data_IF_008624772242
#
_entry.id   IF_008624772242
#
_cell.length_a   1.000
_cell.length_b   1.000
_cell.length_c   1.000
_cell.angle_alpha   90.00
_cell.angle_beta   90.00
_cell.angle_gamma   90.00
#
_symmetry.space_group_name_H-M   'P 1'
#
loop_
_entity.id
_entity.type
_entity.pdbx_description
1 polymer ?
#
# COMPACT_ATOMS: atom_id res chain seq x y z
N UNK A 1 68.67 -62.76 58.74
CA UNK A 1 67.98 -61.16 59.50
C UNK A 1 68.74 -60.52 58.05
N UNK A 2 69.86 -60.70 58.18
CA UNK A 2 70.45 -59.72 56.78
C UNK A 2 69.24 -59.85 55.49
N UNK A 3 68.84 -60.88 55.23
CA UNK A 3 68.00 -60.81 53.80
C UNK A 3 66.37 -60.35 53.98
N UNK A 4 65.85 -60.49 55.34
CA UNK A 4 64.81 -59.61 55.51
C UNK A 4 64.66 -58.07 55.67
N UNK A 5 66.03 -57.32 55.82
CA UNK A 5 66.42 -56.22 56.11
C UNK A 5 66.06 -55.68 54.83
N UNK A 6 67.14 -56.08 54.33
CA UNK A 6 67.22 -55.70 52.38
C UNK A 6 65.47 -56.07 51.77
N UNK A 7 65.21 -57.16 51.91
CA UNK A 7 63.73 -57.33 51.41
C UNK A 7 63.07 -56.03 51.85
N UNK A 8 62.84 -55.75 53.94
CA UNK A 8 62.01 -54.39 53.98
C UNK A 8 62.11 -53.07 53.24
N UNK A 9 63.62 -53.21 53.20
CA UNK A 9 64.25 -51.77 52.46
C UNK A 9 63.73 -51.73 51.13
N UNK A 10 63.45 -52.72 50.47
CA UNK A 10 62.81 -53.12 48.88
C UNK A 10 61.57 -52.61 48.81
N UNK A 11 61.01 -53.08 49.37
CA UNK A 11 59.62 -52.74 50.00
C UNK A 11 59.48 -51.04 49.72
N UNK A 12 59.79 -50.73 50.94
CA UNK A 12 60.01 -49.11 51.22
C UNK A 12 60.39 -48.24 49.79
N UNK A 13 61.07 -48.85 48.89
CA UNK A 13 61.97 -47.89 48.03
C UNK A 13 60.71 -48.29 46.95
N UNK A 14 59.91 -49.15 46.87
CA UNK A 14 59.26 -49.67 46.09
C UNK A 14 57.62 -48.99 46.46
N UNK A 15 57.41 -48.91 48.00
CA UNK A 15 56.22 -47.71 47.92
C UNK A 15 56.37 -46.93 47.82
N UNK A 16 57.52 -46.18 48.34
CA UNK A 16 57.77 -44.54 47.82
C UNK A 16 57.99 -44.21 46.47
N UNK A 17 58.68 -44.89 45.58
CA UNK A 17 58.15 -45.11 43.83
C UNK A 17 56.81 -45.02 43.29
N UNK A 18 56.17 -46.23 43.98
CA UNK A 18 54.54 -46.23 43.60
C UNK A 18 54.18 -44.62 44.30
N UNK A 19 54.14 -44.48 45.18
CA UNK A 19 53.54 -43.08 45.75
C UNK A 19 54.26 -41.57 44.69
N UNK A 20 55.21 -41.87 44.43
CA UNK A 20 55.68 -40.69 43.17
C UNK A 20 55.17 -40.94 42.18
N UNK A 21 54.58 -42.29 41.87
CA UNK A 21 54.33 -42.71 40.43
C UNK A 21 52.78 -42.01 39.90
N UNK A 22 52.06 -42.22 41.69
CA UNK A 22 50.61 -41.86 41.59
C UNK A 22 50.77 -40.41 41.93
N UNK A 23 51.22 -39.74 42.60
CA UNK A 23 51.21 -38.21 42.16
C UNK A 23 51.98 -37.64 40.83
N UNK A 24 52.71 -38.06 40.53
CA UNK A 24 52.85 -37.79 38.89
C UNK A 24 51.39 -37.99 37.53
N UNK A 25 50.99 -39.22 37.93
CA UNK A 25 50.02 -39.94 37.31
C UNK A 25 48.47 -38.70 37.59
N UNK A 26 48.30 -38.17 39.22
CA UNK A 26 47.63 -37.04 39.24
C UNK A 26 47.61 -35.70 38.63
N UNK A 27 49.14 -35.42 38.89
CA UNK A 27 49.53 -34.39 37.93
C UNK A 27 49.05 -33.70 36.61
N UNK A 28 49.50 -35.08 35.80
CA UNK A 28 49.43 -35.41 34.32
C UNK A 28 47.91 -35.75 33.86
N UNK A 29 46.99 -36.19 34.92
CA UNK A 29 45.17 -36.17 34.66
C UNK A 29 45.10 -34.50 35.07
N UNK A 30 45.21 -33.86 35.61
CA UNK A 30 45.13 -32.67 35.77
C UNK A 30 45.39 -31.74 34.84
N UNK A 31 47.04 -31.40 34.25
CA UNK A 31 47.40 -30.78 33.09
C UNK A 31 46.24 -31.89 32.31
N UNK A 32 46.05 -32.47 31.68
CA UNK A 32 45.19 -33.18 30.86
C UNK A 32 43.84 -32.32 31.08
N UNK A 33 42.92 -32.36 32.35
CA UNK A 33 42.00 -31.68 31.92
C UNK A 33 41.98 -30.25 31.84
N UNK A 34 43.14 -29.33 32.34
CA UNK A 34 43.32 -27.89 32.21
C UNK A 34 43.45 -27.76 30.46
N UNK A 35 44.21 -28.93 29.88
CA UNK A 35 44.35 -28.53 28.25
C UNK A 35 42.98 -28.81 27.62
N UNK A 36 42.10 -29.79 27.87
CA UNK A 36 41.13 -30.05 27.79
C UNK A 36 39.57 -28.89 27.97
N UNK A 37 39.97 -28.35 28.71
CA UNK A 37 39.37 -26.96 28.89
C UNK A 37 39.65 -25.62 28.14
N UNK A 38 41.14 -25.71 28.20
CA UNK A 38 41.87 -24.69 27.10
C UNK A 38 41.12 -24.91 25.73
N UNK A 39 41.13 -26.02 25.09
CA UNK A 39 40.69 -26.85 23.88
C UNK A 39 39.36 -26.45 23.80
N UNK A 40 38.54 -26.54 24.94
CA UNK A 40 37.38 -26.01 24.79
C UNK A 40 36.74 -24.81 24.61
N UNK A 41 37.57 -23.82 25.62
CA UNK A 41 37.40 -22.36 25.30
C UNK A 41 37.84 -21.96 24.08
N UNK A 42 39.27 -22.57 23.19
CA UNK A 42 39.71 -21.72 22.07
C UNK A 42 38.31 -22.16 20.97
N UNK A 43 37.85 -23.70 21.26
CA UNK A 43 36.71 -24.13 20.24
C UNK A 43 35.48 -23.21 20.55
N UNK A 44 35.10 -22.72 21.45
CA UNK A 44 33.77 -21.35 21.33
C UNK A 44 34.25 -19.87 21.37
N UNK A 45 35.64 -19.92 21.33
CA UNK A 45 36.30 -18.20 20.93
C UNK A 45 36.29 -18.32 19.55
N UNK A 46 36.24 -19.65 18.61
CA UNK A 46 37.04 -20.00 17.47
C UNK A 46 35.30 -19.61 16.80
N UNK A 47 34.06 -20.36 17.43
CA UNK A 47 33.19 -20.09 16.96
C UNK A 47 32.55 -18.82 16.95
N UNK A 48 32.51 -18.50 18.45
CA UNK A 48 32.31 -16.94 18.04
C UNK A 48 32.93 -15.93 17.09
N UNK A 49 34.30 -15.82 17.05
CA UNK A 49 34.91 -15.46 15.63
C UNK A 49 34.45 -15.76 14.27
N UNK A 50 33.79 -16.64 14.18
CA UNK A 50 33.19 -17.13 12.84
C UNK A 50 31.97 -16.82 13.02
N UNK A 51 30.77 -16.54 13.91
CA UNK A 51 29.98 -15.57 14.16
C UNK A 51 29.72 -14.64 13.77
N UNK A 52 31.09 -13.86 14.41
CA UNK A 52 31.03 -12.64 14.52
C UNK A 52 31.48 -11.94 12.95
N UNK A 53 32.57 -12.73 12.32
CA UNK A 53 32.84 -12.74 11.22
C UNK A 53 32.07 -12.45 10.05
N UNK A 54 30.61 -13.34 10.08
CA UNK A 54 29.69 -13.84 9.17
C UNK A 54 28.38 -12.51 9.32
N UNK A 55 28.38 -12.02 10.38
CA UNK A 55 27.75 -10.69 10.80
C UNK A 55 28.22 -9.85 10.38
N UNK A 56 29.49 -9.63 10.34
CA UNK A 56 30.42 -8.33 9.57
C UNK A 56 30.41 -8.48 7.85
N UNK A 57 29.73 -9.21 7.71
CA UNK A 57 30.11 -10.11 6.28
C UNK A 57 28.75 -9.25 5.88
N UNK A 58 27.71 -9.64 6.68
CA UNK A 58 26.23 -9.52 6.38
C UNK A 58 25.63 -7.43 6.14
N UNK A 59 26.26 -7.10 7.76
CA UNK A 59 26.27 -5.53 7.54
C UNK A 59 27.13 -5.07 6.51
N UNK A 60 28.19 -5.68 5.95
CA UNK A 60 29.03 -5.18 4.96
C UNK A 60 28.23 -5.07 3.60
N UNK A 61 27.53 -6.23 3.10
CA UNK A 61 26.43 -6.33 2.15
C UNK A 61 25.17 -5.39 2.32
N UNK A 62 25.18 -5.06 3.63
CA UNK A 62 23.63 -4.42 3.81
C UNK A 62 23.98 -2.88 3.45
N UNK A 63 25.54 -2.71 4.00
CA UNK A 63 25.26 -1.07 3.70
C UNK A 63 25.94 -0.86 2.66
N UNK A 64 26.47 -2.04 1.56
CA UNK A 64 26.76 -1.38 0.05
C UNK A 64 25.61 -1.25 -0.72
N UNK A 65 24.55 -2.35 -0.57
CA UNK A 65 23.17 -1.85 -0.36
C UNK A 65 22.31 -0.83 -0.40
N UNK A 66 22.18 -0.57 0.78
CA UNK A 66 21.51 0.66 0.93
C UNK A 66 22.26 1.91 0.43
N UNK A 67 23.68 1.75 0.08
CA UNK A 67 24.51 2.85 -0.32
C UNK A 67 24.05 2.87 -2.13
N UNK A 68 23.47 1.63 -2.31
CA UNK A 68 23.38 1.61 -3.61
C UNK A 68 22.24 2.24 -4.14
N UNK A 69 20.84 1.75 -3.43
CA UNK A 69 19.78 2.25 -3.47
C UNK A 69 20.08 3.91 -3.23
N UNK A 70 20.71 4.40 -2.21
CA UNK A 70 20.62 5.96 -1.69
C UNK A 70 21.15 6.89 -3.09
N UNK A 71 22.01 5.78 -4.31
CA UNK A 71 22.46 6.35 -5.48
C UNK A 71 21.49 6.25 -6.19
N UNK A 72 20.95 5.48 -6.73
CA UNK A 72 19.36 5.52 -7.36
C UNK A 72 18.43 5.98 -6.86
N UNK A 73 18.49 6.82 -5.61
CA UNK A 73 17.26 7.70 -5.29
C UNK A 73 18.04 9.41 -5.70
N UNK A 74 19.55 9.30 -5.81
CA UNK A 74 20.34 10.68 -6.00
C UNK A 74 20.11 10.63 -7.62
N UNK A 75 20.08 9.60 -8.05
CA UNK A 75 19.76 9.70 -10.30
C UNK A 75 18.34 10.08 -10.09
N UNK A 76 17.18 9.84 -9.62
CA UNK A 76 15.99 9.90 -9.48
C UNK A 76 15.69 11.49 -9.26
N UNK A 77 16.03 12.40 -8.41
CA UNK A 77 15.94 13.46 -7.76
C UNK A 77 16.70 14.49 -8.99
N UNK A 78 17.68 14.08 -9.95
CA UNK A 78 18.90 14.62 -10.39
C UNK A 78 18.09 14.67 -11.61
N UNK A 79 17.33 13.65 -12.15
CA UNK A 79 16.29 13.27 -13.12
C UNK A 79 15.53 14.16 -13.38
N UNK A 80 14.64 14.26 -11.96
CA UNK A 80 13.82 15.15 -12.19
C UNK A 80 14.13 16.71 -12.48
N UNK A 81 15.30 17.21 -12.19
CA UNK A 81 15.80 18.32 -11.69
C UNK A 81 16.85 19.10 -13.12
N UNK A 82 17.08 17.83 -13.91
CA UNK A 82 17.41 18.14 -15.41
C UNK A 82 16.07 18.08 -16.49
N UNK A 83 15.42 17.20 -16.02
CA UNK A 83 13.95 17.83 -16.70
C UNK A 83 13.35 18.57 -17.36
N UNK A 84 13.34 19.51 -16.10
CA UNK A 84 12.97 20.97 -16.48
C UNK A 84 13.71 21.86 -18.10
N UNK A 85 15.04 21.33 -17.89
CA UNK A 85 15.93 21.77 -18.92
C UNK A 85 15.55 21.31 -20.29
N UNK A 86 14.89 22.00 -21.53
CA UNK A 86 14.53 21.17 -22.64
C UNK A 86 15.66 20.69 -23.39
N UNK A 87 16.98 20.77 -23.25
CA UNK A 87 17.82 20.82 -23.94
C UNK A 87 18.87 19.45 -23.43
N UNK A 88 18.36 19.06 -22.47
CA UNK A 88 18.82 17.72 -21.53
C UNK A 88 18.01 16.82 -21.63
N UNK A 89 16.64 16.60 -22.28
CA UNK A 89 15.46 16.19 -21.74
C UNK A 89 15.32 14.52 -22.05
N UNK A 90 16.53 13.87 -22.81
CA UNK A 90 17.25 12.89 -22.94
C UNK A 90 17.91 12.17 -22.27
N UNK A 91 18.63 13.02 -21.20
CA UNK A 91 19.51 12.69 -19.86
C UNK A 91 18.85 12.53 -19.34
N UNK A 92 17.91 13.37 -18.95
CA UNK A 92 16.72 13.34 -18.03
C UNK A 92 16.43 12.09 -17.71
N UNK A 93 15.46 11.61 -18.68
CA UNK A 93 15.27 10.16 -18.96
C UNK A 93 16.20 9.02 -18.55
N UNK A 94 17.11 9.03 -19.15
CA UNK A 94 18.39 8.08 -18.72
C UNK A 94 18.75 7.88 -17.43
N UNK A 95 18.76 9.11 -16.57
CA UNK A 95 19.21 9.09 -15.20
C UNK A 95 18.20 8.34 -14.59
N UNK A 96 16.95 8.50 -14.79
CA UNK A 96 15.05 8.63 -14.41
C UNK A 96 15.32 6.71 -14.75
N UNK A 97 15.98 6.15 -15.66
CA UNK A 97 15.68 4.77 -16.30
C UNK A 97 16.71 3.99 -15.41
N UNK A 98 17.88 4.75 -15.05
CA UNK A 98 19.42 3.82 -14.52
C UNK A 98 18.73 4.09 -12.95
N UNK A 99 18.09 4.98 -12.33
CA UNK A 99 17.61 5.10 -11.23
C UNK A 99 16.70 3.86 -10.74
N UNK A 100 15.99 3.61 -11.62
CA UNK A 100 15.01 2.99 -11.68
C UNK A 100 15.50 1.18 -11.23
N UNK A 101 16.24 1.20 -12.67
CA UNK A 101 16.90 -0.47 -12.54
C UNK A 101 17.93 -0.59 -11.28
N UNK A 102 18.58 0.52 -10.56
CA UNK A 102 19.37 0.25 -9.51
C UNK A 102 18.53 -0.07 -8.49
N UNK A 103 17.53 0.75 -8.31
CA UNK A 103 16.50 0.27 -7.40
C UNK A 103 15.97 -1.22 -7.25
N UNK A 104 15.85 -1.36 -8.37
CA UNK A 104 14.84 -2.76 -8.87
C UNK A 104 15.91 -3.55 -8.07
N UNK A 105 17.44 -3.32 -8.69
CA UNK A 105 18.31 -4.90 -8.38
C UNK A 105 18.57 -4.77 -7.37
N UNK A 106 18.60 -4.18 -6.16
CA UNK A 106 18.87 -3.92 -5.14
C UNK A 106 17.97 -3.69 -4.14
N UNK A 107 16.65 -4.61 -4.84
CA UNK A 107 15.53 -4.65 -4.02
C UNK A 107 14.86 -3.80 -3.04
N UNK A 108 14.88 -2.08 -3.77
CA UNK A 108 14.23 -1.19 -3.53
C UNK A 108 12.63 -1.31 -3.88
N UNK A 109 11.78 -0.80 -3.32
CA UNK A 109 10.41 -0.53 -3.26
C UNK A 109 10.26 -0.12 -4.90
N UNK A 110 9.50 -0.69 -5.63
CA UNK A 110 8.90 -0.40 -7.23
C UNK A 110 8.00 1.27 -7.04
N UNK A 111 7.36 1.32 -6.04
CA UNK A 111 6.75 2.68 -5.98
C UNK A 111 7.84 3.74 -4.80
N UNK A 112 9.10 3.51 -5.06
CA UNK A 112 10.38 4.53 -4.08
C UNK A 112 9.31 5.57 -4.57
N UNK A 113 9.38 6.92 -4.12
CA UNK A 113 8.74 8.17 -4.69
C UNK A 113 9.42 8.87 -5.32
N UNK A 114 10.69 9.00 -5.29
CA UNK A 114 11.81 10.10 -6.37
C UNK A 114 11.81 8.84 -7.60
N UNK A 115 11.90 7.47 -7.08
CA UNK A 115 12.03 6.98 -8.61
C UNK A 115 10.67 6.94 -9.39
N UNK A 116 9.23 6.55 -9.05
CA UNK A 116 8.13 6.70 -9.40
C UNK A 116 7.53 8.13 -9.96
N UNK A 117 7.75 9.46 -9.06
CA UNK A 117 8.24 10.70 -9.68
C UNK A 117 9.12 11.44 -10.81
N UNK A 118 9.95 10.35 -10.89
CA UNK A 118 11.31 10.72 -12.11
C UNK A 118 10.70 9.96 -12.79
N UNK A 119 10.35 8.50 -13.09
CA UNK A 119 9.65 8.34 -14.68
C UNK A 119 8.56 8.70 -15.02
N UNK A 120 7.54 9.21 -13.90
CA UNK A 120 6.18 9.70 -14.48
C UNK A 120 6.52 11.08 -14.96
N UNK A 121 7.62 12.14 -14.53
CA UNK A 121 7.89 13.11 -14.91
C UNK A 121 8.52 13.08 -16.68
N UNK A 122 9.59 12.06 -16.19
CA UNK A 122 10.15 11.58 -17.28
C UNK A 122 9.12 11.21 -18.81
N UNK A 123 7.89 10.36 -18.08
CA UNK A 123 6.99 10.39 -19.39
C UNK A 123 6.07 11.38 -19.61
N UNK A 124 6.13 12.66 -18.99
CA UNK A 124 5.37 13.58 -19.06
C UNK A 124 6.11 14.77 -20.27
N UNK A 125 7.17 14.70 -20.62
CA UNK A 125 8.16 14.90 -21.85
C UNK A 125 7.16 14.43 -23.15
N UNK A 126 6.53 13.39 -23.29
CA UNK A 126 5.36 12.83 -24.56
C UNK A 126 4.17 13.10 -24.05
N UNK A 127 3.53 13.85 -23.92
CA UNK A 127 1.67 14.66 -23.33
C UNK A 127 1.70 14.16 -22.14
N UNK A 128 1.55 15.23 -21.76
CA UNK A 128 0.82 15.63 -20.35
C UNK A 128 0.44 14.39 -19.07
N UNK A 129 1.15 13.69 -19.00
CA UNK A 129 1.14 12.86 -17.72
C UNK A 129 -0.01 11.99 -17.27
N UNK A 130 -0.98 11.93 -18.52
CA UNK A 130 -2.50 11.13 -17.95
C UNK A 130 -2.06 9.54 -18.51
N UNK A 131 -1.78 8.82 -17.91
CA UNK A 131 -2.27 7.53 -19.00
C UNK A 131 -3.58 6.96 -19.38
N UNK A 132 -4.63 7.94 -19.47
CA UNK A 132 -5.86 8.04 -19.67
C UNK A 132 -6.57 8.70 -19.14
N UNK A 133 -6.23 9.82 -19.15
CA UNK A 133 -7.76 11.08 -19.17
C UNK A 133 -8.95 10.53 -19.89
N UNK A 134 -10.12 10.56 -18.77
CA UNK A 134 -11.27 9.70 -19.35
C UNK A 134 -12.47 11.25 -18.92
N UNK A 135 -12.99 12.12 -19.88
CA UNK A 135 -13.70 12.85 -20.20
C UNK A 135 -15.20 12.37 -20.49
N UNK A 136 -16.09 12.92 -19.65
CA UNK A 136 -17.13 12.83 -20.03
C UNK A 136 -18.55 13.22 -18.86
N UNK A 137 -18.35 13.33 -17.50
CA UNK A 137 -19.19 14.29 -16.69
C UNK A 137 -18.84 16.19 -17.52
N UNK A 138 -20.19 16.46 -16.53
CA UNK A 138 -20.04 17.83 -16.60
C UNK A 138 -19.85 18.64 -15.61
N UNK A 139 -20.11 17.75 -14.46
CA UNK A 139 -19.73 18.55 -13.11
C UNK A 139 -18.80 17.44 -12.09
N UNK A 140 -18.75 17.71 -10.75
CA UNK A 140 -18.00 16.77 -9.74
C UNK A 140 -17.92 15.37 -10.13
N UNK A 141 -17.00 14.78 -10.37
CA UNK A 141 -17.18 12.80 -9.95
C UNK A 141 -16.76 13.08 -8.40
N UNK A 142 -18.20 12.01 -8.24
CA UNK A 142 -18.01 11.75 -6.78
C UNK A 142 -17.73 10.49 -6.12
N UNK A 143 -18.03 9.99 -7.15
CA UNK A 143 -17.56 8.19 -6.84
C UNK A 143 -16.90 7.65 -7.78
N UNK A 144 -16.46 6.54 -7.63
CA UNK A 144 -16.07 5.54 -8.90
C UNK A 144 -15.32 4.22 -8.33
N UNK A 145 -15.54 3.03 -9.00
CA UNK A 145 -15.06 1.72 -8.78
C UNK A 145 -14.95 0.65 -9.99
N UNK A 146 -13.98 0.18 -9.47
CA UNK A 146 -13.57 -0.60 -10.39
C UNK A 146 -14.56 -2.14 -10.91
N UNK A 147 -14.87 -2.83 -11.80
CA UNK A 147 -15.41 -4.20 -11.65
C UNK A 147 -14.28 -5.26 -10.99
N UNK A 148 -14.82 -6.33 -10.47
CA UNK A 148 -14.04 -7.13 -10.28
C UNK A 148 -12.61 -7.71 -10.70
N UNK A 149 -13.02 -7.74 -12.11
CA UNK A 149 -11.76 -8.24 -13.00
C UNK A 149 -10.63 -6.91 -13.28
N UNK A 150 -11.39 -6.14 -12.98
CA UNK A 150 -10.56 -4.70 -13.41
C UNK A 150 -10.78 -4.43 -14.69
N UNK A 151 -11.41 -4.66 -15.59
CA UNK A 151 -11.12 -4.18 -17.10
C UNK A 151 -12.46 -3.27 -17.30
N UNK A 152 -13.48 -3.01 -16.68
CA UNK A 152 -14.57 -1.93 -16.27
C UNK A 152 -14.40 -0.98 -15.20
N UNK A 153 -14.61 0.51 -15.47
CA UNK A 153 -15.37 1.21 -14.40
C UNK A 153 -16.45 2.10 -14.80
N UNK A 154 -17.00 2.09 -13.49
CA UNK A 154 -17.93 3.07 -13.33
C UNK A 154 -17.48 4.55 -12.48
N UNK A 155 -18.43 5.52 -13.09
CA UNK A 155 -18.34 6.72 -12.22
C UNK A 155 -19.33 7.70 -11.95
N UNK A 156 -19.84 7.78 -10.74
CA UNK A 156 -20.91 8.94 -10.33
C UNK A 156 -20.48 10.11 -10.19
N UNK A 157 -21.67 11.01 -11.07
CA UNK A 157 -21.55 12.55 -10.80
C UNK A 157 -22.37 13.38 -10.33
N UNK A 158 -22.10 14.66 -9.88
CA UNK A 158 -23.25 15.61 -9.56
C UNK A 158 -23.88 15.99 -10.92
N UNK A 159 -23.33 15.89 -11.89
CA UNK A 159 -24.34 15.91 -12.93
C UNK A 159 -25.39 14.86 -13.14
N UNK A 160 -25.31 13.85 -12.75
CA UNK A 160 -26.40 13.18 -12.90
C UNK A 160 -26.59 11.90 -13.74
N UNK A 161 -25.09 12.06 -14.39
CA UNK A 161 -24.15 10.93 -15.28
C UNK A 161 -24.15 9.93 -14.26
N UNK A 162 -24.35 8.51 -14.92
CA UNK A 162 -23.16 7.63 -13.97
C UNK A 162 -22.80 6.94 -15.80
N UNK A 163 -21.31 7.24 -16.05
CA UNK A 163 -20.43 6.23 -16.68
C UNK A 163 -20.09 4.91 -16.29
N UNK A 164 -20.12 4.09 -17.81
CA UNK A 164 -19.32 3.11 -17.61
C UNK A 164 -18.32 3.18 -18.86
N UNK A 165 -17.16 2.84 -18.21
CA UNK A 165 -15.69 2.83 -19.36
C UNK A 165 -15.20 1.25 -19.18
N UNK A 166 -14.86 1.03 -20.04
CA UNK A 166 -14.37 -0.04 -20.92
C UNK A 166 -12.63 0.54 -21.55
N UNK A 167 -12.03 -0.31 -19.97
CA UNK A 167 -10.57 0.14 -20.02
C UNK A 167 -9.78 -0.59 -20.99
N UNK A 168 -9.86 -1.59 -21.67
CA UNK A 168 -9.31 -2.26 -22.69
C UNK A 168 -9.63 -1.85 -24.29
N UNK A 169 -11.04 -1.40 -24.11
CA UNK A 169 -10.85 -0.90 -25.74
C UNK A 169 -10.94 0.90 -25.18
N UNK A 170 -10.53 1.21 -24.08
CA UNK A 170 -10.65 2.74 -24.38
C UNK A 170 -12.05 3.83 -24.37
N UNK A 171 -13.31 3.05 -24.19
CA UNK A 171 -14.44 3.60 -24.64
C UNK A 171 -15.24 3.77 -23.48
N UNK A 172 -15.85 4.67 -23.32
CA UNK A 172 -16.83 4.66 -22.44
C UNK A 172 -18.30 4.91 -23.31
N UNK A 173 -19.60 4.82 -22.11
CA UNK A 173 -21.03 4.68 -22.55
C UNK A 173 -21.85 5.62 -21.31
N UNK A 174 -22.59 5.57 -21.63
CA UNK A 174 -23.90 6.51 -20.57
C UNK A 174 -24.48 5.19 -20.25
N UNK A 175 -24.48 5.12 -18.84
CA UNK A 175 -25.16 4.16 -18.05
C UNK A 175 -26.94 4.39 -17.61
N UNK A 176 -26.77 5.76 -17.28
CA UNK A 176 -28.10 6.60 -16.71
C UNK A 176 -27.39 8.23 -16.99
N UNK A 177 -28.69 8.91 -17.40
CA UNK A 177 -28.63 10.38 -16.95
C UNK A 177 -30.22 10.63 -16.32
N UNK A 178 -29.72 10.56 -15.13
CA UNK A 178 -30.74 10.84 -14.17
C UNK A 178 -30.84 12.75 -14.02
N UNK A 179 -31.53 13.50 -13.46
CA UNK A 179 -32.06 14.85 -13.08
C UNK A 179 -31.10 14.98 -11.17
N UNK A 180 -31.11 13.89 -10.44
CA UNK A 180 -29.83 13.98 -9.62
C UNK A 180 -28.77 13.71 -9.65
N UNK A 181 -28.02 14.40 -8.72
CA UNK A 181 -26.51 13.85 -8.81
C UNK A 181 -26.59 12.49 -8.08
N UNK A 182 -25.45 11.53 -8.68
CA UNK A 182 -25.03 10.56 -8.14
C UNK A 182 -23.24 10.19 -7.39
N UNK A 183 -23.40 10.40 -5.69
CA UNK A 183 -23.07 10.04 -5.15
C UNK A 183 -21.77 8.75 -4.79
N UNK A 184 -22.21 7.48 -4.80
CA UNK A 184 -21.81 6.68 -4.57
C UNK A 184 -21.93 5.53 -5.49
N UNK A 185 -21.23 4.78 -6.15
CA UNK A 185 -21.14 3.76 -7.10
C UNK A 185 -20.36 2.71 -6.63
N UNK A 186 -21.44 1.28 -6.81
CA UNK A 186 -20.51 0.14 -6.89
C UNK A 186 -21.05 -1.33 -7.35
N UNK A 187 -20.20 -2.02 -8.07
CA UNK A 187 -20.38 -3.25 -8.85
C UNK A 187 -20.52 -4.58 -8.16
N UNK A 188 -22.04 -4.92 -8.28
CA UNK A 188 -22.26 -6.39 -8.38
C UNK A 188 -21.59 -7.14 -9.18
N UNK A 189 -21.25 -8.36 -8.85
CA UNK A 189 -20.04 -8.72 -9.82
C UNK A 189 -20.98 -10.04 -9.99
N UNK A 190 -21.71 -10.33 -9.11
CA UNK A 190 -22.43 -11.72 -8.64
C UNK A 190 -24.36 -11.99 -10.16
N UNK A 191 -24.33 -10.12 -10.05
CA UNK A 191 -25.54 -9.86 -10.31
C UNK A 191 -25.02 -9.06 -12.02
N UNK A 192 -23.81 -8.97 -12.09
CA UNK A 192 -23.49 -8.15 -13.40
C UNK A 192 -24.38 -6.81 -13.37
N UNK A 193 -24.33 -6.17 -12.50
CA UNK A 193 -24.95 -4.79 -12.17
C UNK A 193 -24.20 -3.86 -11.35
N UNK A 194 -24.74 -2.65 -11.46
CA UNK A 194 -23.93 -1.63 -10.92
C UNK A 194 -25.26 -0.71 -9.85
N UNK A 195 -24.68 -0.08 -8.44
CA UNK A 195 -25.44 0.04 -8.03
C UNK A 195 -24.84 1.88 -7.59
N UNK A 196 -26.07 2.72 -7.42
CA UNK A 196 -25.71 3.74 -7.32
C UNK A 196 -26.79 4.55 -5.99
N UNK A 197 -25.98 5.17 -5.23
CA UNK A 197 -26.68 6.01 -4.36
C UNK A 197 -26.87 7.45 -5.23
N UNK A 198 -28.04 8.12 -4.91
CA UNK A 198 -28.34 9.63 -5.06
C UNK A 198 -28.18 10.92 -3.95
N UNK A 199 -28.33 11.86 -4.73
CA UNK A 199 -28.57 13.39 -3.70
C UNK A 199 -29.93 12.86 -2.75
N UNK A 200 -30.80 12.49 -3.56
CA UNK A 200 -32.36 12.27 -2.85
C UNK A 200 -32.81 11.22 -2.17
N UNK A 201 -31.10 10.36 -2.03
CA UNK A 201 -31.37 9.43 -0.93
C UNK A 201 -32.46 8.20 -2.10
N UNK A 202 -32.29 8.09 -3.28
CA UNK A 202 -32.23 6.75 -4.25
C UNK A 202 -31.45 5.83 -4.08
N UNK A 203 -31.92 4.59 -3.97
CA UNK A 203 -30.92 3.30 -4.29
C UNK A 203 -31.31 2.97 -5.65
N UNK A 204 -30.39 3.10 -7.02
CA UNK A 204 -30.77 2.82 -8.29
C UNK A 204 -30.29 1.31 -8.71
N UNK A 205 -30.50 0.35 -9.11
CA UNK A 205 -29.48 -1.00 -9.59
C UNK A 205 -29.93 -0.81 -11.50
N UNK A 206 -28.62 -0.92 -11.83
CA UNK A 206 -28.50 -1.02 -13.78
C UNK A 206 -28.24 -2.06 -13.76
N UNK A 207 -28.57 -3.02 -14.76
CA UNK A 207 -28.15 -4.67 -15.00
C UNK A 207 -26.84 -4.29 -16.08
N UNK A 208 -26.11 -4.62 -16.57
CA UNK A 208 -25.11 -4.18 -17.69
C UNK A 208 -25.21 -4.78 -18.74
N UNK A 209 -25.80 -5.87 -19.07
CA UNK A 209 -26.24 -7.36 -20.16
C UNK A 209 -27.33 -7.04 -20.36
N UNK A 210 -27.85 -6.25 -19.71
CA UNK A 210 -29.41 -6.57 -19.86
C UNK A 210 -30.39 -5.78 -20.68
N UNK A 211 -31.64 -6.50 -21.56
CA UNK A 211 -32.35 -5.55 -22.15
C UNK A 211 -32.95 -4.36 -21.68
N UNK A 212 -33.03 -4.46 -20.32
CA UNK A 212 -33.68 -2.90 -19.76
C UNK A 212 -32.64 -1.14 -19.70
N UNK A 213 -33.15 -0.76 -20.21
CA UNK A 213 -32.80 0.66 -20.39
C UNK A 213 -32.67 1.81 -19.23
N UNK A 214 -33.57 1.26 -17.90
CA UNK A 214 -34.44 2.03 -16.80
C UNK A 214 -33.39 1.32 -15.49
N UNK A 215 -33.24 2.02 -14.81
CA UNK A 215 -32.59 1.35 -13.62
C UNK A 215 -33.62 1.01 -13.15
N UNK A 216 -33.62 -0.05 -12.05
CA UNK A 216 -34.45 -0.54 -10.82
C UNK A 216 -34.03 0.24 -9.85
N UNK A 217 -35.07 0.69 -8.71
CA UNK A 217 -35.11 1.25 -7.72
C UNK A 217 -35.18 0.21 -6.78
N UNK A 218 -34.58 -0.01 -5.34
CA UNK A 218 -34.45 -0.55 -4.35
C UNK A 218 -34.74 0.20 -3.12
N UNK A 219 -34.43 1.28 -3.40
CA UNK A 219 -34.42 2.39 -2.07
C UNK A 219 -35.34 3.52 -2.55
N UNK A 220 -36.30 3.90 -1.98
CA UNK A 220 -37.09 5.41 -2.63
C UNK A 220 -37.25 6.09 -1.21
N UNK A 221 -37.31 7.75 -1.18
CA UNK A 221 -36.71 8.18 -0.24
C UNK A 221 -38.17 8.16 0.20
N UNK A 222 -38.18 8.15 1.51
CA UNK A 222 -39.54 8.21 2.74
C UNK A 222 -40.54 9.97 2.01
N UNK A 223 -41.26 10.04 2.03
CA UNK A 223 -42.48 11.21 1.79
C UNK A 223 -41.72 12.56 2.43
N UNK A 224 -41.50 13.39 2.29
CA UNK A 224 -41.10 14.33 3.10
C UNK A 224 -39.47 14.68 3.70
N UNK A 225 -38.55 13.89 3.22
CA UNK A 225 -37.27 13.69 3.65
C UNK A 225 -35.91 13.03 2.91
N UNK A 226 -36.25 14.20 1.50
CA UNK A 226 -34.62 13.53 0.75
C UNK A 226 -33.42 14.08 1.39
N UNK A 227 -32.83 12.60 1.47
CA UNK A 227 -31.46 13.06 2.47
C UNK A 227 -30.57 12.29 1.64
N UNK A 228 -29.31 12.38 1.39
CA UNK A 228 -28.55 12.27 0.35
C UNK A 228 -27.95 11.12 0.89
N UNK A 229 -27.29 9.99 -0.12
CA UNK A 229 -26.78 8.71 0.30
C UNK A 229 -25.40 9.18 -0.08
N UNK A 230 -24.47 9.04 0.92
CA UNK A 230 -23.06 9.60 0.90
C UNK A 230 -22.00 8.32 0.98
N UNK A 231 -22.64 6.74 0.91
CA UNK A 231 -21.83 6.25 0.31
C UNK A 231 -22.17 5.07 0.15
N UNK A 232 -21.96 4.27 -0.28
CA UNK A 232 -22.84 2.52 -0.99
C UNK A 232 -21.57 1.09 -0.78
N UNK A 233 -21.32 0.70 -0.08
CA UNK A 233 -20.61 -0.51 0.02
C UNK A 233 -21.63 -1.61 0.03
N UNK A 234 -21.31 -2.94 -1.08
CA UNK A 234 -21.39 -4.17 -1.26
C UNK A 234 -20.56 -5.13 -0.46
N UNK A 235 -21.20 -6.26 0.45
CA UNK A 235 -20.62 -7.41 1.24
C UNK A 235 -19.53 -8.02 0.22
N UNK A 236 -18.41 -8.68 0.40
CA UNK A 236 -17.90 -9.52 -0.83
C UNK A 236 -19.04 -10.59 -0.44
N UNK A 237 -19.32 -11.47 -1.84
CA UNK A 237 -19.84 -12.15 -1.99
C UNK A 237 -21.34 -11.51 -2.53
N UNK A 238 -21.89 -10.06 -2.72
CA UNK A 238 -23.33 -9.37 -3.30
C UNK A 238 -24.07 -9.57 -2.45
N UNK A 239 -24.19 -10.21 -0.98
CA UNK A 239 -25.80 -10.85 -0.91
C UNK A 239 -26.54 -9.83 -0.11
N UNK A 240 -25.36 -8.60 0.52
CA UNK A 240 -25.99 -7.34 1.27
C UNK A 240 -25.49 -6.00 1.18
N UNK A 241 -25.78 -5.15 1.12
CA UNK A 241 -25.51 -2.93 0.89
C UNK A 241 -26.07 -3.08 1.95
N UNK A 242 -24.85 -2.22 2.50
CA UNK A 242 -24.93 -1.43 3.11
C UNK A 242 -24.92 0.00 2.98
N UNK A 243 -25.75 0.72 3.88
CA UNK A 243 -26.06 2.31 2.69
C UNK A 243 -25.88 3.31 3.88
N UNK A 244 -24.51 4.48 3.88
CA UNK A 244 -24.23 5.64 4.57
C UNK A 244 -25.57 6.74 4.37
N UNK A 245 -25.92 7.27 5.08
CA UNK A 245 -27.27 8.79 4.86
C UNK A 245 -26.42 9.86 5.55
N UNK A 246 -26.54 11.26 5.09
CA UNK A 246 -26.27 12.12 5.91
C UNK A 246 -27.72 12.94 6.61
N UNK A 247 -28.71 11.53 7.01
CA UNK A 247 -29.73 12.03 8.05
C UNK A 247 -29.01 10.92 9.42
N UNK A 248 -27.56 10.55 8.90
CA UNK A 248 -27.09 10.11 10.28
C UNK A 248 -27.15 8.75 10.43
N UNK A 249 -27.70 7.53 9.68
CA UNK A 249 -28.56 6.41 9.53
C UNK A 249 -27.31 5.28 8.58
N UNK A 250 -27.26 4.57 9.38
CA UNK A 250 -26.46 3.26 8.49
C UNK A 250 -27.88 2.05 8.19
N UNK A 251 -28.04 1.93 6.87
CA UNK A 251 -29.12 0.80 6.52
C UNK A 251 -28.57 -0.38 6.24
N UNK A 252 -28.93 -1.40 6.26
CA UNK A 252 -28.52 -2.80 5.75
C UNK A 252 -29.58 -3.34 5.17
N UNK A 253 -29.17 -3.59 3.67
CA UNK A 253 -30.12 -4.26 3.06
C UNK A 253 -29.98 -5.52 1.98
N UNK A 254 -30.47 -6.62 2.26
CA UNK A 254 -30.25 -7.66 1.85
C UNK A 254 -31.09 -7.52 0.46
N UNK A 255 -29.87 -8.27 -0.65
CA UNK A 255 -30.32 -8.07 -2.12
C UNK A 255 -31.25 -8.77 -2.43
N UNK A 256 -31.20 -10.27 -2.05
CA UNK A 256 -31.99 -11.18 -2.71
C UNK A 256 -33.59 -11.25 -2.24
N UNK A 257 -34.10 -11.14 -0.50
CA UNK A 257 -35.29 -10.52 0.03
C UNK A 257 -35.75 -9.05 -0.09
N UNK A 258 -35.26 -8.28 -0.86
CA UNK A 258 -35.52 -6.88 -1.09
C UNK A 258 -35.63 -6.69 0.27
N UNK A 259 -35.30 -6.79 1.44
CA UNK A 259 -35.63 -6.39 2.94
C UNK A 259 -34.39 -5.23 3.75
N UNK A 260 -34.88 -4.25 4.23
CA UNK A 260 -34.16 -3.69 5.55
C UNK A 260 -33.65 -4.96 6.67
N UNK A 261 -32.48 -4.91 7.15
CA UNK A 261 -31.98 -6.29 8.23
C UNK A 261 -31.89 -4.81 9.25
N UNK A 262 -31.98 -5.57 10.41
CA UNK A 262 -31.72 -4.82 12.27
C UNK A 262 -30.07 -4.78 11.96
N UNK A 263 -29.77 -3.35 12.44
CA UNK A 263 -28.35 -3.07 12.92
C UNK A 263 -28.14 -2.94 14.29
N UNK A 264 -27.91 -3.06 15.03
CA UNK A 264 -27.60 -2.18 16.91
C UNK A 264 -27.14 -1.00 16.68
N UNK A 265 -28.02 -0.04 17.17
CA UNK A 265 -27.49 1.26 17.09
C UNK A 265 -26.53 1.80 16.07
N UNK A 266 -27.78 1.55 14.89
CA UNK A 266 -27.45 2.20 13.42
C UNK A 266 -27.80 3.47 13.65
N UNK A 267 -27.68 4.38 14.51
CA UNK A 267 -28.10 5.84 14.46
C UNK A 267 -27.00 6.53 14.96
N UNK A 268 -26.35 7.22 14.54
CA UNK A 268 -25.03 8.23 14.73
C UNK A 268 -25.93 9.61 15.48
N UNK A 269 -25.11 10.35 15.86
CA UNK A 269 -24.93 11.60 16.24
C UNK A 269 -25.01 12.51 15.72
N UNK A 270 -24.43 12.43 14.65
CA UNK A 270 -24.36 13.36 13.22
C UNK A 270 -24.16 12.47 12.13
N UNK A 271 -24.16 13.04 10.77
CA UNK A 271 -24.23 12.56 9.27
C UNK A 271 -23.35 12.00 9.42
N UNK A 272 -23.47 10.57 9.09
CA UNK A 272 -22.93 9.20 8.33
C UNK A 272 -22.13 9.50 6.68
N UNK A 273 -21.00 9.71 7.09
CA UNK A 273 -20.55 9.65 5.62
C UNK A 273 -19.85 8.41 4.65
N UNK A 274 -19.17 7.88 5.45
CA UNK A 274 -18.68 6.46 4.89
C UNK A 274 -19.26 5.34 5.86
N UNK A 275 -18.91 4.08 4.77
CA UNK A 275 -19.18 2.65 5.27
C UNK A 275 -18.10 1.84 4.25
N UNK A 276 -18.19 0.97 5.21
CA UNK A 276 -17.00 -0.09 4.56
C UNK A 276 -17.33 -1.54 5.33
N UNK A 277 -17.31 -2.93 4.05
CA UNK A 277 -17.18 -3.71 4.34
C UNK A 277 -15.13 -4.37 5.01
N UNK A 278 -15.18 -4.95 6.05
CA UNK A 278 -14.02 -6.19 5.74
C UNK A 278 -13.80 -6.72 4.27
N UNK A 279 -12.61 -7.24 4.05
CA UNK A 279 -12.70 -7.98 2.74
C UNK A 279 -12.91 -9.39 3.07
N UNK A 280 -13.42 -10.33 4.12
CA UNK A 280 -13.92 -11.13 4.68
C UNK A 280 -15.33 -11.08 4.88
N UNK A 281 -16.02 -9.90 4.75
CA UNK A 281 -17.76 -9.81 4.89
C UNK A 281 -17.85 -9.89 6.18
N UNK A 282 -17.21 -10.21 7.66
CA UNK A 282 -17.35 -10.69 8.57
C UNK A 282 -17.59 -9.24 9.66
N UNK A 283 -17.29 -7.92 9.12
CA UNK A 283 -16.94 -6.61 10.06
C UNK A 283 -18.31 -5.89 8.59
N UNK A 284 -19.21 -4.40 9.48
CA UNK A 284 -19.07 -3.34 8.72
C UNK A 284 -18.36 -1.82 9.47
N UNK A 285 -18.05 -1.12 8.69
CA UNK A 285 -17.73 -0.18 9.80
C UNK A 285 -18.23 1.05 9.29
N UNK A 286 -18.59 2.16 9.80
CA UNK A 286 -19.38 3.12 9.60
C UNK A 286 -18.89 4.27 10.40
N UNK A 287 -18.46 5.78 9.40
CA UNK A 287 -17.66 6.77 10.27
C UNK A 287 -18.55 7.86 10.01
N UNK A 288 -18.54 8.94 11.24
CA UNK A 288 -19.57 9.87 10.87
C UNK A 288 -18.66 11.55 11.56
N UNK A 289 -19.38 12.79 10.67
CA UNK A 289 -18.92 13.83 10.77
C UNK A 289 -18.67 14.22 12.40
N UNK A 290 -19.18 13.46 13.69
CA UNK A 290 -18.22 13.77 14.93
C UNK A 290 -17.27 13.20 15.76
N UNK A 291 -16.68 12.36 14.52
CA UNK A 291 -15.56 11.69 14.73
C UNK A 291 -15.37 10.16 15.77
N UNK A 292 -17.22 9.85 15.40
CA UNK A 292 -17.27 8.48 16.27
C UNK A 292 -17.08 7.31 14.89
N UNK A 293 -16.13 6.43 15.29
CA UNK A 293 -16.24 5.13 14.06
C UNK A 293 -16.85 3.69 14.84
N UNK A 294 -17.75 3.38 14.09
CA UNK A 294 -18.47 1.80 14.50
C UNK A 294 -18.08 0.67 13.86
N UNK A 295 -17.82 -0.16 14.37
CA UNK A 295 -17.24 -1.70 14.04
C UNK A 295 -18.59 -2.53 14.31
N UNK A 296 -19.39 -3.16 13.53
CA UNK A 296 -20.02 -4.22 13.92
C UNK A 296 -19.81 -5.70 13.14
N UNK A 297 -19.95 -6.51 14.00
CA UNK A 297 -19.73 -8.13 13.27
C UNK A 297 -21.17 -8.37 12.66
N UNK A 298 -21.07 -9.00 11.53
CA UNK A 298 -21.80 -9.07 10.63
C UNK A 298 -22.13 -10.91 11.25
N UNK A 299 -21.77 -11.49 11.60
CA UNK A 299 -22.24 -12.91 12.63
C UNK A 299 -23.43 -12.61 13.84
N UNK A 300 -23.30 -11.62 14.10
CA UNK A 300 -24.13 -11.38 15.36
C UNK A 300 -24.58 -9.53 15.41
N UNK A 301 -25.26 -9.57 14.41
CA UNK A 301 -25.26 -7.74 14.52
C UNK A 301 -26.30 -6.84 15.21
N UNK A 302 -26.76 -7.85 16.16
CA UNK A 302 -27.52 -7.37 17.25
C UNK A 302 -26.44 -6.81 18.99
N UNK A 303 -25.24 -7.81 18.53
CA UNK A 303 -24.48 -6.99 19.05
C UNK A 303 -24.20 -5.41 19.09
N UNK A 304 -23.92 -4.59 20.61
CA UNK A 304 -23.35 -3.57 20.32
C UNK A 304 -22.69 -3.49 19.58
N UNK A 305 -21.92 -2.56 18.61
CA UNK A 305 -20.84 -2.59 18.02
C UNK A 305 -19.65 -1.69 18.50
N UNK A 306 -18.12 -1.86 18.27
CA UNK A 306 -17.16 -1.62 18.33
C UNK A 306 -16.51 0.03 17.97
N UNK A 307 -16.74 0.83 19.25
CA UNK A 307 -16.77 2.12 18.97
C UNK A 307 -15.13 2.91 19.29
N UNK A 308 -14.57 3.19 18.38
CA UNK A 308 -13.50 3.84 17.69
C UNK A 308 -13.84 5.50 17.63
N UNK A 309 -12.63 6.30 18.86
CA UNK A 309 -12.34 7.56 18.11
C UNK A 309 -11.44 8.06 17.50
N UNK A 310 -12.11 9.01 16.56
CA UNK A 310 -10.93 9.81 15.59
C UNK A 310 -10.61 10.83 16.77
N UNK A 311 -11.12 11.29 17.96
CA UNK A 311 -10.38 12.58 18.40
C UNK A 311 -11.11 13.40 18.17
N UNK A 312 -12.62 12.95 17.53
CA UNK A 312 -13.61 14.63 17.14
C UNK A 312 -13.29 15.20 16.31
N UNK A 313 -12.56 14.39 15.44
CA UNK A 313 -12.24 14.65 13.56
C UNK A 313 -13.15 13.95 12.94
N UNK A 314 -13.88 14.78 12.12
CA UNK A 314 -14.95 14.13 11.14
C UNK A 314 -14.17 12.98 10.47
N UNK A 315 -14.70 11.92 10.18
CA UNK A 315 -14.26 10.97 9.76
C UNK A 315 -15.23 10.56 8.10
N UNK A 316 -14.56 10.80 7.28
CA UNK A 316 -14.83 11.17 5.73
C UNK A 316 -15.07 9.65 4.79
N UNK A 317 -14.17 9.29 5.44
CA UNK A 317 -13.55 7.86 4.25
C UNK A 317 -13.40 7.22 5.05
N UNK A 318 -13.18 5.92 5.17
CA UNK A 318 -12.93 4.28 5.56
C UNK A 318 -12.26 3.40 4.94
N UNK A 319 -11.43 2.40 5.04
CA UNK A 319 -10.78 1.15 4.06
C UNK A 319 -10.17 0.37 4.85
N UNK A 320 -10.29 -0.97 4.44
CA UNK A 320 -9.41 -1.59 5.43
C UNK A 320 -8.34 -2.76 4.27
N UNK A 321 -7.78 -2.99 5.22
CA UNK A 321 -6.25 -3.32 4.62
C UNK A 321 -6.90 -5.11 3.93
N UNK A 322 -6.27 -5.38 2.99
CA UNK A 322 -6.63 -6.64 2.44
C UNK A 322 -6.44 -8.04 3.13
N UNK A 323 -5.30 -7.68 3.98
CA UNK A 323 -5.07 -8.52 5.11
C UNK A 323 -5.79 -8.84 6.19
N UNK A 324 -6.83 -7.99 6.26
CA UNK A 324 -7.80 -8.25 7.50
C UNK A 324 -7.00 -7.30 8.55
N UNK A 325 -5.48 -6.78 8.84
CA UNK A 325 -5.15 -6.54 9.83
C UNK A 325 -5.68 -4.83 10.38
N UNK A 326 -5.66 -4.01 9.39
CA UNK A 326 -5.96 -2.60 9.41
C UNK A 326 -7.03 -2.20 8.91
N UNK A 327 -7.62 -1.04 9.98
CA UNK A 327 -8.89 -0.32 9.36
C UNK A 327 -7.82 1.03 8.96
N UNK A 328 -8.26 1.77 8.17
CA UNK A 328 -7.67 3.30 7.78
C UNK A 328 -8.89 4.01 8.48
N UNK A 329 -9.18 5.18 8.21
CA UNK A 329 -9.57 6.08 7.91
C UNK A 329 -9.74 8.09 8.13
N UNK A 330 -10.01 8.09 6.62
CA UNK A 330 -9.47 9.99 6.53
C UNK A 330 -10.36 10.77 7.21
N UNK A 331 -10.02 11.75 7.96
CA UNK A 331 -10.55 12.75 8.70
C UNK A 331 -10.56 14.35 7.77
N UNK A 332 -11.39 15.11 7.95
CA UNK A 332 -11.79 15.94 7.96
C UNK A 332 -10.31 17.35 7.80
N UNK A 333 -9.41 17.22 8.80
CA UNK A 333 -8.58 18.25 8.91
C UNK A 333 -7.30 17.21 8.20
N UNK A 334 -7.34 16.42 7.31
CA UNK A 334 -6.08 16.10 6.88
C UNK A 334 -5.49 15.23 7.12
N UNK A 335 -5.67 14.46 8.53
CA UNK A 335 -4.77 13.15 9.16
C UNK A 335 -5.50 12.40 9.07
N UNK A 336 -5.18 11.09 8.51
CA UNK A 336 -5.26 9.71 8.76
C UNK A 336 -4.62 8.93 9.58
N UNK A 337 -6.09 8.09 10.00
CA UNK A 337 -5.99 7.17 11.34
C UNK A 337 -5.77 6.09 10.61
N UNK A 338 -5.33 4.93 10.90
CA UNK A 338 -4.34 3.30 11.29
C UNK A 338 -4.92 3.18 12.05
N UNK A 339 -5.94 2.05 12.38
CA UNK A 339 -5.91 1.20 13.84
C UNK A 339 -5.83 -0.38 13.21
N UNK A 340 -4.71 -1.11 14.46
CA UNK A 340 -4.70 -2.36 14.50
C UNK A 340 -6.09 -3.11 14.64
N UNK A 341 -6.21 -3.91 14.01
CA UNK A 341 -7.36 -5.03 14.29
C UNK A 341 -7.41 -6.14 15.26
N UNK A 342 -6.12 -6.40 15.80
CA UNK A 342 -5.40 -7.15 16.44
C UNK A 342 -5.24 -6.53 17.86
N UNK A 343 -5.37 -5.44 18.06
CA UNK A 343 -5.31 -4.45 18.94
C UNK A 343 -6.33 -3.38 18.88
N UNK A 344 -7.27 -2.80 18.67
CA UNK A 344 -8.16 -2.06 18.69
C UNK A 344 -8.19 -0.99 20.17
N UNK A 345 -7.50 -1.81 21.33
CA UNK A 345 -7.13 -0.74 22.23
C UNK A 345 -5.88 0.30 22.27
N UNK A 346 -5.07 0.46 21.23
CA UNK A 346 -3.90 1.19 21.11
C UNK A 346 -4.46 2.16 20.66
N UNK A 347 -3.98 3.20 20.50
CA UNK A 347 -3.78 4.70 19.78
C UNK A 347 -3.83 4.65 18.15
N UNK A 348 -4.51 4.93 17.51
CA UNK A 348 -3.96 4.91 16.28
C UNK A 348 -2.64 5.19 15.53
N UNK A 349 -2.34 4.90 14.65
CA UNK A 349 -0.85 5.40 14.06
C UNK A 349 -1.58 6.84 12.95
N UNK A 350 -1.17 7.40 13.03
CA UNK A 350 -1.40 9.31 12.26
C UNK A 350 -0.66 9.06 11.32
N UNK A 351 -0.98 9.14 9.85
CA UNK A 351 -0.31 9.66 9.04
C UNK A 351 -0.83 10.97 8.54
N UNK A 352 0.44 11.81 8.71
CA UNK A 352 0.38 13.50 8.61
C UNK A 352 0.79 13.90 7.44
N UNK A 353 0.29 15.11 6.52
CA UNK A 353 0.55 15.46 5.20
C UNK A 353 -0.27 16.08 4.37
N UNK A 354 -1.65 15.62 4.38
CA UNK A 354 -2.98 16.62 3.64
C UNK A 354 -3.35 18.22 4.57
N UNK A 355 -3.18 19.05 3.65
CA UNK A 355 -3.68 20.04 4.56
C UNK A 355 -5.05 20.40 4.39
N UNK A 356 -5.99 19.53 4.25
CA UNK A 356 -7.24 19.42 4.11
C UNK A 356 -8.02 18.30 4.35
N UNK A 357 -9.62 18.50 4.48
CA UNK A 357 -9.94 16.43 4.43
C UNK A 357 -9.53 15.72 3.49
N UNK A 358 -9.76 14.43 3.84
CA UNK A 358 -9.52 12.98 3.15
C UNK A 358 -10.97 12.54 2.85
N UNK A 359 -11.19 12.95 1.42
CA UNK A 359 -12.51 12.21 1.19
C UNK A 359 -12.37 10.90 0.51
N UNK A 360 -11.75 10.36 0.77
CA UNK A 360 -11.42 8.76 -0.18
C UNK A 360 -10.28 8.47 0.58
N UNK A 361 -10.31 7.17 0.33
CA UNK A 361 -9.11 6.33 1.19
C UNK A 361 -9.32 5.14 0.21
N UNK A 362 -8.32 4.31 -0.12
CA UNK A 362 -8.22 2.72 -0.42
C UNK A 362 -6.73 1.91 -0.05
N UNK A 363 -6.96 0.99 -0.02
CA UNK A 363 -5.83 -0.04 0.23
C UNK A 363 -5.46 -0.90 -0.70
N UNK A 364 -4.16 -1.00 -1.36
CA UNK A 364 -3.67 -1.45 -2.63
C UNK A 364 -4.21 -2.97 -2.10
N UNK A 365 -4.22 -3.97 -3.00
CA UNK A 365 -3.85 -5.15 -2.16
C UNK A 365 -3.12 -5.89 -1.88
N UNK A 366 -1.72 -5.13 -1.79
CA UNK A 366 -1.23 -5.97 -1.19
C UNK A 366 -0.81 -5.78 0.28
N UNK A 367 -1.67 -5.16 0.91
CA UNK A 367 -1.95 -4.55 2.39
C UNK A 367 -0.55 -3.24 2.92
N UNK A 368 0.52 -3.31 1.82
CA UNK A 368 1.32 -2.23 1.91
C UNK A 368 1.40 -1.04 2.17
N UNK A 369 0.34 -0.33 0.77
CA UNK A 369 0.26 0.82 0.14
C UNK A 369 -1.40 1.18 0.19
N UNK A 370 -1.03 2.20 0.65
CA UNK A 370 -2.46 3.17 1.03
C UNK A 370 -2.52 4.27 0.13
N UNK A 371 -3.79 4.57 -0.45
CA UNK A 371 -3.96 5.72 -1.30
C UNK A 371 -4.81 6.95 -1.00
N UNK A 372 -4.79 8.11 -0.68
CA UNK A 372 -5.58 8.91 -0.10
C UNK A 372 -5.96 10.12 -1.47
N UNK A 373 -7.11 10.57 -1.78
CA UNK A 373 -8.08 12.05 -1.82
C UNK A 373 -8.14 12.88 -1.49
N UNK A 374 -8.20 14.36 -1.67
CA UNK A 374 -8.25 15.53 -0.42
C UNK A 374 -8.74 16.53 -1.02
N UNK A 375 -9.46 17.39 -0.41
CA UNK A 375 -9.56 18.64 -1.10
C UNK A 375 -8.30 19.68 -0.91
N UNK A 376 -7.37 19.43 -0.42
CA UNK A 376 -5.97 20.20 -1.21
C UNK A 376 -5.53 19.50 -2.21
N UNK A 377 -6.29 18.99 -3.27
CA UNK A 377 -5.99 19.08 -4.73
C UNK A 377 -4.93 17.87 -4.67
N UNK A 378 -4.39 16.97 -4.15
CA UNK A 378 -3.88 15.90 -3.49
C UNK A 378 -3.91 14.90 -3.76
N UNK A 379 -3.54 13.26 -4.23
CA UNK A 379 -3.50 11.95 -4.31
C UNK A 379 -2.15 11.94 -3.48
N UNK A 380 -2.27 10.98 -2.93
CA UNK A 380 -0.85 10.68 -2.17
C UNK A 380 -0.87 9.50 -1.90
N UNK A 381 0.28 8.42 -2.47
CA UNK A 381 0.44 7.30 -2.31
C UNK A 381 1.24 7.01 -1.01
N UNK A 382 0.78 6.58 0.26
CA UNK A 382 1.71 5.94 1.15
C UNK A 382 2.06 4.64 1.38
N UNK A 383 2.92 4.10 1.99
CA UNK A 383 3.48 2.97 2.64
C UNK A 383 3.07 3.01 3.77
N UNK A 384 2.23 1.99 4.07
CA UNK A 384 1.70 1.65 5.74
C UNK A 384 3.00 0.74 6.75
N UNK A 385 3.87 0.25 5.90
CA UNK A 385 4.90 -0.60 6.98
C UNK A 385 5.96 0.39 6.88
N UNK A 386 6.56 1.15 5.80
CA UNK A 386 7.88 2.23 6.41
C UNK A 386 7.45 3.05 6.76
N UNK A 387 7.05 3.36 8.22
CA UNK A 387 7.25 4.61 8.44
C UNK A 387 8.30 5.75 8.21
N UNK A 388 7.85 6.66 8.11
CA UNK A 388 8.63 7.70 8.27
C UNK A 388 9.09 7.94 6.76
N UNK A 389 8.53 7.17 5.20
CA UNK A 389 8.97 7.49 4.07
C UNK A 389 7.97 8.05 3.69
N UNK A 390 8.16 9.64 3.14
CA UNK A 390 7.62 10.38 2.09
C UNK A 390 6.24 9.57 1.04
N UNK A 391 5.11 10.25 0.88
CA UNK A 391 4.34 9.39 0.15
C UNK A 391 5.09 10.17 -1.29
N UNK A 392 3.88 9.07 -2.05
CA UNK A 392 3.88 9.49 -3.85
C UNK A 392 2.69 10.85 -3.61
N UNK A 393 3.56 11.99 -4.31
CA UNK A 393 2.35 13.20 -4.43
C UNK A 393 1.77 13.08 -6.14
N UNK A 394 0.44 12.94 -6.29
CA UNK A 394 0.20 13.17 -7.11
C UNK A 394 -0.95 14.62 -7.79
N UNK A 395 -0.52 15.31 -7.45
CA UNK A 395 -1.49 17.05 -7.93
C UNK A 395 -2.83 16.45 -9.21
N UNK A 396 -3.75 17.33 -8.72
CA UNK A 396 -4.90 17.70 -10.00
C UNK A 396 -5.45 18.89 -9.27
N UNK A 397 -5.88 19.48 -10.37
CA UNK A 397 -6.26 20.67 -10.76
C UNK A 397 -7.52 21.33 -9.77
N UNK A 398 -8.07 20.58 -9.07
CA UNK A 398 -9.44 20.62 -8.17
C UNK A 398 -9.55 19.50 -6.90
N UNK A 399 -10.46 19.56 -6.17
CA UNK A 399 -10.45 18.76 -4.84
C UNK A 399 -10.76 17.36 -5.67
N UNK A 400 -10.17 15.98 -5.02
CA UNK A 400 -10.24 15.12 -5.21
C UNK A 400 -11.24 14.51 -4.18
N UNK A 401 -12.38 14.05 -5.07
CA UNK A 401 -13.29 12.99 -4.31
C UNK A 401 -13.38 12.05 -4.18
N UNK A 402 -12.89 10.90 -4.95
CA UNK A 402 -12.64 9.26 -5.23
C UNK A 402 -10.94 9.11 -5.62
N UNK A 403 -11.21 8.08 -5.00
CA UNK A 403 -9.50 7.52 -5.28
C UNK A 403 -10.02 5.56 -5.05
N UNK A 404 -8.94 4.73 -5.77
CA UNK A 404 -9.45 3.52 -5.92
C UNK A 404 -8.45 2.84 -6.57
N UNK A 405 -7.50 1.48 -6.04
CA UNK A 405 -6.96 0.76 -6.58
C UNK A 405 -7.39 -0.21 -7.33
N UNK A 406 -6.69 -0.24 -9.04
CA UNK A 406 -7.69 -2.29 -8.94
C UNK A 406 -7.45 -3.50 -8.57
N UNK A 407 -8.42 -3.94 -8.75
CA UNK A 407 -8.01 -5.21 -7.67
C UNK A 407 -6.71 -6.09 -7.85
N UNK A 408 -6.40 -5.76 -9.29
CA UNK A 408 -4.81 -6.56 -9.46
C UNK A 408 -3.97 -5.40 -9.00
N UNK A 409 -3.91 -4.54 -8.49
CA UNK A 409 -3.04 -3.45 -7.67
C UNK A 409 -2.54 -2.46 -8.32
N UNK A 410 -2.64 -2.82 -10.30
CA UNK A 410 -1.88 -2.31 -10.99
C UNK A 410 -1.74 -1.02 -11.75
N UNK A 411 -3.24 -0.35 -11.55
CA UNK A 411 -3.59 0.69 -11.71
C UNK A 411 -4.27 1.52 -10.58
N UNK A 412 -4.27 2.81 -10.73
CA UNK A 412 -5.32 3.78 -9.95
C UNK A 412 -6.01 4.79 -10.52
N UNK A 413 -6.88 4.93 -10.03
CA UNK A 413 -7.93 5.75 -10.49
C UNK A 413 -8.18 7.23 -9.13
N UNK A 414 -8.60 8.32 -9.67
CA UNK A 414 -8.67 8.90 -9.39
C UNK A 414 -9.92 10.48 -10.29
N UNK A 415 -11.17 10.80 -9.49
CA UNK A 415 -11.95 11.73 -9.69
C UNK A 415 -12.10 12.55 -9.02
N UNK A 416 -12.70 13.85 -9.14
CA UNK A 416 -12.79 14.99 -8.10
C UNK A 416 -13.43 16.08 -9.13
N UNK A 417 -13.27 17.33 -8.36
CA UNK A 417 -14.16 18.59 -8.98
C UNK A 417 -13.39 19.12 -10.30
N UNK A 418 -12.32 18.66 -10.92
CA UNK A 418 -12.04 18.79 -12.07
C UNK A 418 -12.76 18.28 -13.16
N UNK A 419 -13.78 17.67 -12.70
CA UNK A 419 -14.80 17.06 -13.41
C UNK A 419 -14.04 15.58 -14.71
N UNK A 420 -13.18 15.44 -14.41
CA UNK A 420 -12.24 14.28 -14.93
C UNK A 420 -12.04 13.22 -14.48
N UNK A 421 -12.03 11.84 -14.83
CA UNK A 421 -11.37 10.85 -14.25
C UNK A 421 -9.63 10.32 -14.90
N UNK A 422 -9.26 10.14 -13.69
CA UNK A 422 -7.88 10.15 -13.90
C UNK A 422 -7.52 8.53 -13.98
N UNK A 423 -6.64 7.95 -14.68
CA UNK A 423 -6.16 6.47 -14.86
C UNK A 423 -4.42 6.56 -14.62
N UNK A 424 -4.40 6.45 -13.38
CA UNK A 424 -2.89 5.61 -13.43
C UNK A 424 -2.23 4.40 -13.50
N UNK A 425 -1.15 4.02 -13.79
CA UNK A 425 -0.31 3.08 -13.82
C UNK A 425 0.73 3.15 -12.40
N UNK A 426 0.46 2.11 -11.47
CA UNK A 426 1.19 1.75 -10.32
C UNK A 426 2.36 0.90 -10.76
N UNK A 427 2.58 0.53 -12.08
CA UNK A 427 3.80 -0.26 -12.39
C UNK A 427 4.85 0.55 -12.66
N UNK A 428 5.82 0.99 -12.47
CA UNK A 428 6.99 1.74 -12.90
C UNK A 428 8.20 0.93 -13.43
N UNK A 429 7.68 -0.55 -14.07
CA UNK A 429 8.29 -1.41 -14.94
C UNK A 429 7.81 -0.75 -16.16
N UNK A 430 6.19 -0.67 -16.47
CA UNK A 430 5.80 -0.43 -17.71
C UNK A 430 6.15 1.07 -18.04
N UNK A 431 6.37 2.08 -17.11
CA UNK A 431 6.77 3.50 -17.72
C UNK A 431 8.04 3.75 -17.66
N UNK A 432 8.64 2.48 -17.20
CA UNK A 432 10.71 2.45 -17.61
C UNK A 432 10.43 1.70 -19.19
N UNK A 433 9.69 0.41 -19.21
CA UNK A 433 9.80 -0.06 -20.46
C UNK A 433 8.81 0.86 -22.02
N UNK A 434 8.18 1.48 -21.61
CA UNK A 434 7.91 2.67 -22.30
C UNK A 434 8.96 3.94 -22.67
N UNK A 435 9.66 4.17 -21.99
CA UNK A 435 10.83 5.46 -21.73
C UNK A 435 11.84 4.62 -22.26
N UNK A 436 12.17 3.27 -22.13
CA UNK A 436 12.89 2.47 -22.60
C UNK A 436 13.17 2.90 -24.13
N UNK A 437 12.25 3.09 -24.54
CA UNK A 437 11.86 2.52 -26.28
C UNK A 437 12.29 4.00 -27.23
N UNK A 438 12.26 5.24 -26.25
CA UNK A 438 12.15 6.38 -26.64
C UNK A 438 13.66 6.66 -26.39
N UNK A 439 14.56 6.63 -25.71
CA UNK A 439 16.05 7.00 -25.84
C UNK A 439 16.83 6.19 -26.84
N UNK A 440 17.56 7.25 -27.90
CA UNK A 440 18.30 6.90 -28.75
C UNK A 440 19.70 6.53 -28.66
N UNK A 441 20.11 6.59 -27.19
CA UNK A 441 21.44 5.95 -27.10
C UNK A 441 21.45 6.16 -24.85
N UNK A 442 23.02 4.85 -24.77
CA UNK A 442 23.43 5.19 -23.30
C UNK A 442 23.99 6.55 -23.00
N UNK A 443 23.81 6.19 -21.42
CA UNK A 443 24.40 7.34 -20.98
C UNK A 443 26.48 7.37 -21.50
N UNK A 444 27.00 8.12 -21.87
CA UNK A 444 28.37 8.36 -21.83
C UNK A 444 29.12 7.77 -20.27
N UNK A 445 30.66 7.82 -20.43
CA UNK A 445 31.25 7.37 -19.55
C UNK A 445 31.42 8.29 -18.63
N UNK A 446 31.68 9.76 -18.86
CA UNK A 446 31.80 11.25 -18.40
C UNK A 446 30.42 11.67 -17.54
N UNK A 447 29.37 11.23 -18.34
CA UNK A 447 27.84 11.56 -17.45
C UNK A 447 27.89 9.98 -16.53
N UNK A 448 28.10 9.43 -16.87
CA UNK A 448 27.90 7.73 -15.65
C UNK A 448 28.61 8.39 -14.17
N UNK A 449 29.91 8.55 -14.70
CA UNK A 449 31.45 9.32 -12.94
C UNK A 449 30.59 10.47 -12.89
N UNK A 450 30.00 11.58 -13.68
CA UNK A 450 29.28 12.64 -12.78
C UNK A 450 27.90 12.33 -11.92
N UNK A 451 27.32 11.38 -12.41
CA UNK A 451 26.26 11.54 -11.68
C UNK A 451 25.88 9.80 -10.84
N UNK A 452 26.74 9.07 -11.26
CA UNK A 452 26.33 7.60 -10.89
C UNK A 452 28.04 7.41 -9.57
N UNK A 453 29.12 7.70 -10.07
CA UNK A 453 30.15 7.53 -9.30
C UNK A 453 31.67 6.70 -10.24
N UNK A 454 32.41 6.74 -9.42
CA UNK A 454 33.72 6.37 -10.57
C UNK A 454 33.84 5.13 -9.99
N UNK A 455 33.17 4.56 -8.59
CA UNK A 455 33.56 3.58 -8.18
C UNK A 455 32.37 2.30 -8.50
N UNK A 456 31.80 3.13 -9.12
CA UNK A 456 30.67 1.70 -9.63
C UNK A 456 30.79 1.67 -11.08
N UNK A 457 30.98 -0.01 -11.44
CA UNK A 457 31.05 -0.07 -12.72
C UNK A 457 30.31 0.10 -13.71
N UNK A 458 30.60 0.59 -15.32
CA UNK A 458 29.66 1.07 -16.23
C UNK A 458 28.68 0.53 -16.40
N UNK A 459 27.33 0.37 -16.72
CA UNK A 459 26.60 -0.22 -17.37
C UNK A 459 25.59 0.37 -18.29
N UNK A 460 25.16 -0.54 -19.25
CA UNK A 460 24.51 0.41 -20.53
C UNK A 460 22.95 0.88 -20.04
N UNK A 461 21.91 1.65 -19.85
CA UNK A 461 20.65 1.65 -19.39
C UNK A 461 19.85 1.14 -20.55
N UNK A 462 20.52 0.86 -21.87
CA UNK A 462 19.92 -0.44 -23.25
C UNK A 462 20.86 -0.83 -23.26
N UNK A 463 20.72 -2.70 -23.13
CA UNK A 463 21.29 -3.70 -23.25
C UNK A 463 21.37 -3.40 -25.28
N UNK A 464 20.11 -2.96 -25.77
CA UNK A 464 20.41 -3.16 -27.40
C UNK A 464 21.07 -2.20 -28.07
N UNK A 465 21.48 -1.16 -27.61
CA UNK A 465 21.95 0.05 -27.98
C UNK A 465 23.92 0.05 -28.01
N UNK A 466 24.88 0.46 -28.65
CA UNK A 466 26.21 0.14 -28.35
C UNK A 466 26.21 1.49 -27.07
N UNK A 467 27.88 0.63 -26.42
CA UNK A 467 27.84 1.26 -25.39
C UNK A 467 29.12 2.23 -25.66
N UNK A 468 29.71 3.17 -24.83
CA UNK A 468 30.93 3.93 -25.15
C UNK A 468 32.50 3.12 -25.10
N UNK A 469 32.13 1.58 -24.25
CA UNK A 469 33.41 0.76 -24.24
C UNK A 469 33.20 -0.04 -25.61
N UNK A 470 32.53 0.23 -26.72
CA UNK A 470 32.58 -0.61 -27.15
C UNK A 470 32.46 0.19 -28.95
N UNK A 471 33.08 1.13 -28.60
CA UNK A 471 33.72 2.05 -29.96
C UNK A 471 34.90 2.01 -29.50
#
# INVERSE_FOLDING_TARGET
VTERQNAEEQRQIAVEQQQVAVTERQNAEEQRQIAVEQQQVAVTERQNAEEQRQIAVEQKLEAERLRLLSVARSLAVQATKIQQRAEEAELGVLLALQGFRFNARYGGSALDPDIYNALRLASGSFDTGQSGLMRGHGDDVRDMAFSADGRRLASGSDDGLVLLWDLERGTSRTLHRGEDGVRSVVFDADRDALIGGTVEGRVLIWTLNGTATRPEVLVEPTEGNQVAISSLVLQPGGSLLAIASLDGRVRLWDLERRTELELSESNFPGRVHTVAFSPDGSLLSAGCGQGEVRLWDMGDRAKVPVALSSGRLEVLSLAFSADERWLAAGTGNGDILIWDREDLGRSPIVLIGHQAGVTSIDFHPDSELLVSGSLDRMVRIWNVRKRGEEPILIEHDAWVWSVSFSPQGDRLISGGADKNVHLWTTRSEQIAGQLSKTVGRNMTLKEWQSFVGEDIPYEKTRADLPGEIEQ
#
